data_IF_715993891169
#
_entry.id   IF_715993891169
#
_cell.length_a   1.000
_cell.length_b   1.000
_cell.length_c   1.000
_cell.angle_alpha   90.00
_cell.angle_beta   90.00
_cell.angle_gamma   90.00
#
_symmetry.space_group_name_H-M   'P 1'
#
loop_
_entity.id
_entity.type
_entity.pdbx_description
1 polymer ?
2 non-polymer ?
3 water ?
#
# COMPACT_ATOMS: atom_id res chain seq x y z
N UNK A 1 -7.79 -18.32 -23.72
CA UNK A 1 -7.94 -19.28 -22.60
C UNK A 1 -9.14 -18.96 -21.75
N UNK A 2 -9.57 -19.95 -20.98
CA UNK A 2 -10.56 -19.71 -19.95
C UNK A 2 -9.77 -19.44 -18.67
N UNK A 3 -9.98 -18.27 -18.07
CA UNK A 3 -9.22 -17.88 -16.89
C UNK A 3 -10.17 -17.46 -15.76
N UNK A 4 -9.74 -17.70 -14.53
CA UNK A 4 -10.51 -17.30 -13.38
C UNK A 4 -9.61 -16.54 -12.43
N UNK A 5 -10.17 -15.52 -11.80
CA UNK A 5 -9.45 -14.72 -10.82
C UNK A 5 -10.14 -14.90 -9.50
N UNK A 6 -9.36 -15.23 -8.47
CA UNK A 6 -9.92 -15.41 -7.13
C UNK A 6 -9.71 -14.12 -6.34
N UNK A 7 -10.80 -13.39 -6.08
CA UNK A 7 -10.73 -12.14 -5.31
C UNK A 7 -10.70 -10.93 -6.21
N UNK A 8 -11.58 -9.96 -5.93
CA UNK A 8 -11.66 -8.73 -6.70
C UNK A 8 -10.94 -7.58 -6.01
N UNK A 9 -9.76 -7.85 -5.46
CA UNK A 9 -8.91 -6.79 -4.97
C UNK A 9 -8.28 -6.08 -6.16
N UNK A 10 -7.50 -5.04 -5.90
CA UNK A 10 -6.89 -4.30 -6.98
C UNK A 10 -6.07 -5.21 -7.90
N UNK A 11 -5.26 -6.08 -7.31
CA UNK A 11 -4.49 -7.03 -8.12
C UNK A 11 -5.34 -7.89 -9.04
N UNK A 12 -6.44 -8.44 -8.51
CA UNK A 12 -7.31 -9.30 -9.29
C UNK A 12 -8.00 -8.56 -10.41
N UNK A 13 -8.43 -7.33 -10.14
CA UNK A 13 -9.10 -6.49 -11.14
C UNK A 13 -8.14 -6.01 -12.22
N UNK A 14 -6.93 -5.60 -11.83
CA UNK A 14 -5.88 -5.34 -12.83
C UNK A 14 -5.65 -6.54 -13.75
N UNK A 15 -5.54 -7.72 -13.15
CA UNK A 15 -5.37 -8.95 -13.91
C UNK A 15 -6.54 -9.21 -14.85
N UNK A 16 -7.74 -9.08 -14.32
CA UNK A 16 -8.95 -9.34 -15.12
C UNK A 16 -9.05 -8.37 -16.29
N UNK A 17 -8.75 -7.10 -16.03
CA UNK A 17 -8.79 -6.07 -17.08
C UNK A 17 -7.80 -6.39 -18.20
N UNK A 18 -6.56 -6.70 -17.84
CA UNK A 18 -5.56 -7.03 -18.85
C UNK A 18 -5.86 -8.34 -19.59
N UNK A 19 -6.25 -9.37 -18.85
CA UNK A 19 -6.52 -10.68 -19.47
C UNK A 19 -7.71 -10.63 -20.43
N UNK A 20 -8.73 -9.87 -20.07
CA UNK A 20 -9.91 -9.76 -20.94
C UNK A 20 -9.58 -8.97 -22.21
N UNK A 21 -8.78 -7.93 -22.07
CA UNK A 21 -8.32 -7.18 -23.23
C UNK A 21 -7.45 -8.07 -24.13
N UNK A 22 -6.69 -8.95 -23.49
CA UNK A 22 -5.78 -9.87 -24.17
C UNK A 22 -6.51 -10.99 -24.91
N UNK A 23 -7.84 -10.99 -24.85
CA UNK A 23 -8.62 -11.96 -25.61
C UNK A 23 -9.03 -13.21 -24.86
N UNK A 24 -8.90 -13.19 -23.54
CA UNK A 24 -9.26 -14.37 -22.74
C UNK A 24 -10.63 -14.28 -22.09
N UNK A 25 -11.28 -15.43 -21.88
CA UNK A 25 -12.53 -15.44 -21.14
C UNK A 25 -12.14 -15.33 -19.68
N UNK A 26 -12.68 -14.35 -18.98
CA UNK A 26 -12.33 -14.14 -17.57
C UNK A 26 -13.56 -14.03 -16.68
N UNK A 27 -13.54 -14.78 -15.57
CA UNK A 27 -14.54 -14.63 -14.53
C UNK A 27 -13.84 -14.38 -13.20
N UNK A 28 -14.30 -13.36 -12.48
CA UNK A 28 -13.73 -13.01 -11.18
C UNK A 28 -14.70 -13.41 -10.09
N UNK A 29 -14.21 -14.08 -9.04
CA UNK A 29 -15.06 -14.47 -7.93
C UNK A 29 -14.63 -13.75 -6.66
N UNK A 30 -15.53 -12.93 -6.12
CA UNK A 30 -15.26 -12.15 -4.91
C UNK A 30 -16.23 -12.55 -3.79
N UNK A 31 -15.68 -12.79 -2.60
CA UNK A 31 -16.46 -13.27 -1.47
C UNK A 31 -17.38 -12.21 -0.85
N UNK A 32 -16.95 -10.95 -0.85
CA UNK A 32 -17.73 -9.86 -0.25
C UNK A 32 -18.82 -9.37 -1.20
N UNK A 33 -19.74 -8.53 -0.68
CA UNK A 33 -20.81 -7.97 -1.52
C UNK A 33 -20.32 -6.95 -2.55
N UNK A 34 -19.11 -6.42 -2.35
CA UNK A 34 -18.56 -5.45 -3.27
C UNK A 34 -17.14 -5.83 -3.65
N UNK A 35 -16.66 -5.23 -4.73
CA UNK A 35 -15.31 -5.46 -5.23
C UNK A 35 -14.37 -4.41 -4.65
N UNK A 36 -13.07 -4.65 -4.75
CA UNK A 36 -12.10 -3.62 -4.43
C UNK A 36 -11.17 -4.01 -3.30
N UNK A 37 -11.58 -4.98 -2.49
CA UNK A 37 -10.75 -5.41 -1.38
C UNK A 37 -10.37 -4.21 -0.51
N UNK A 38 -9.07 -4.10 -0.21
CA UNK A 38 -8.59 -3.00 0.65
C UNK A 38 -8.32 -1.70 -0.13
N UNK A 39 -8.91 -1.58 -1.32
CA UNK A 39 -8.71 -0.40 -2.15
C UNK A 39 -10.02 0.09 -2.74
N UNK A 40 -11.01 0.31 -1.90
CA UNK A 40 -12.26 0.89 -2.40
C UNK A 40 -12.87 1.80 -1.34
N UNK A 41 -14.04 2.36 -1.63
CA UNK A 41 -14.61 3.37 -0.73
C UNK A 41 -15.56 2.75 0.27
N UNK A 42 -15.72 3.40 1.42
CA UNK A 42 -16.72 3.01 2.39
C UNK A 42 -17.50 4.27 2.75
N UNK A 43 -18.79 4.26 2.43
CA UNK A 43 -19.65 5.40 2.77
C UNK A 43 -19.90 5.41 4.28
N UNK A 44 -19.53 6.49 4.95
CA UNK A 44 -19.65 6.58 6.40
C UNK A 44 -19.98 8.00 6.84
N UNK A 45 -21.21 8.18 7.33
CA UNK A 45 -21.65 9.48 7.83
C UNK A 45 -21.43 10.64 6.85
N UNK A 46 -21.66 10.39 5.57
CA UNK A 46 -21.55 11.42 4.56
C UNK A 46 -20.14 11.58 4.00
N UNK A 47 -19.21 10.78 4.51
CA UNK A 47 -17.82 10.78 4.04
C UNK A 47 -17.55 9.55 3.18
N UNK A 48 -16.66 9.69 2.21
CA UNK A 48 -16.16 8.55 1.47
C UNK A 48 -14.84 8.10 2.11
N UNK A 49 -14.95 7.26 3.14
CA UNK A 49 -13.77 6.66 3.75
C UNK A 49 -13.32 5.52 2.82
N UNK A 50 -12.41 4.69 3.28
CA UNK A 50 -11.94 3.60 2.43
C UNK A 50 -11.85 2.31 3.20
N UNK A 51 -11.76 1.22 2.45
CA UNK A 51 -11.57 -0.12 3.02
C UNK A 51 -10.11 -0.39 3.38
N UNK A 52 -9.25 0.59 3.17
CA UNK A 52 -7.84 0.43 3.48
C UNK A 52 -7.08 1.67 3.04
N UNK A 53 -6.65 1.66 1.78
CA UNK A 53 -5.77 2.69 1.23
C UNK A 53 -6.29 4.13 1.41
N UNK A 54 -5.36 5.06 1.57
CA UNK A 54 -5.69 6.43 1.92
C UNK A 54 -6.05 7.23 0.67
N UNK A 55 -6.77 6.62 -0.27
CA UNK A 55 -7.21 7.37 -1.47
C UNK A 55 -6.04 8.04 -2.22
N UNK A 56 -4.90 7.37 -2.25
CA UNK A 56 -3.69 7.96 -2.78
C UNK A 56 -2.82 6.92 -3.47
N UNK A 57 -2.22 7.31 -4.60
CA UNK A 57 -1.23 6.47 -5.31
C UNK A 57 0.18 6.97 -5.00
N UNK A 58 1.07 6.07 -4.60
CA UNK A 58 2.43 6.46 -4.22
C UNK A 58 3.18 7.23 -5.32
N UNK A 59 2.97 6.86 -6.57
CA UNK A 59 3.62 7.56 -7.68
C UNK A 59 2.64 8.34 -8.55
N UNK A 60 1.44 8.59 -8.03
CA UNK A 60 0.48 9.48 -8.66
C UNK A 60 0.18 9.10 -10.10
N UNK A 61 0.12 10.10 -10.99
CA UNK A 61 -0.21 9.85 -12.39
C UNK A 61 0.94 9.27 -13.20
N UNK A 62 2.12 9.14 -12.60
CA UNK A 62 3.29 8.72 -13.38
C UNK A 62 3.80 7.30 -13.16
N UNK A 63 3.19 6.56 -12.23
CA UNK A 63 3.79 5.29 -11.80
C UNK A 63 3.21 4.06 -12.47
N UNK A 64 3.65 2.87 -12.04
CA UNK A 64 3.21 1.61 -12.65
C UNK A 64 1.69 1.42 -12.66
N UNK A 65 0.99 1.86 -11.61
CA UNK A 65 -0.46 1.71 -11.60
C UNK A 65 -1.11 2.61 -12.65
N UNK A 66 -0.72 3.87 -12.66
CA UNK A 66 -1.27 4.81 -13.63
C UNK A 66 -0.98 4.32 -15.04
N UNK A 67 0.21 3.78 -15.23
CA UNK A 67 0.59 3.25 -16.54
C UNK A 67 -0.25 2.03 -16.93
N UNK A 68 -0.44 1.11 -15.98
CA UNK A 68 -1.32 -0.04 -16.22
C UNK A 68 -2.71 0.40 -16.66
N UNK A 69 -3.27 1.39 -15.96
CA UNK A 69 -4.58 1.91 -16.28
C UNK A 69 -4.65 2.45 -17.72
N UNK A 70 -3.64 3.19 -18.14
CA UNK A 70 -3.59 3.63 -19.54
C UNK A 70 -3.45 2.45 -20.51
N UNK A 71 -2.67 1.45 -20.14
CA UNK A 71 -2.48 0.28 -21.01
C UNK A 71 -3.75 -0.51 -21.28
N UNK A 72 -4.64 -0.56 -20.29
CA UNK A 72 -5.92 -1.26 -20.46
C UNK A 72 -7.04 -0.29 -20.83
N UNK A 73 -6.65 0.95 -21.11
CA UNK A 73 -7.60 1.98 -21.52
C UNK A 73 -8.66 2.26 -20.48
N UNK A 74 -8.28 2.18 -19.21
CA UNK A 74 -9.20 2.57 -18.16
C UNK A 74 -9.19 4.09 -18.10
N UNK A 75 -10.32 4.67 -17.75
CA UNK A 75 -10.44 6.11 -17.72
C UNK A 75 -10.64 6.61 -16.31
N UNK A 76 -9.64 7.30 -15.77
CA UNK A 76 -9.79 7.91 -14.44
C UNK A 76 -8.75 8.99 -14.24
N UNK A 77 -9.19 10.11 -13.69
CA UNK A 77 -8.35 11.27 -13.49
C UNK A 77 -7.52 11.11 -12.23
N UNK A 78 -6.21 11.12 -12.37
CA UNK A 78 -5.33 11.12 -11.20
C UNK A 78 -4.59 12.44 -11.15
N UNK A 79 -4.77 13.19 -10.07
CA UNK A 79 -4.10 14.48 -9.93
C UNK A 79 -2.81 14.34 -9.15
N UNK A 80 -1.75 14.99 -9.65
CA UNK A 80 -0.47 15.01 -8.96
C UNK A 80 -0.55 15.86 -7.69
N UNK A 81 -0.10 15.29 -6.58
CA UNK A 81 -0.14 16.00 -5.29
C UNK A 81 0.89 17.12 -5.24
N UNK A 82 0.62 18.11 -4.39
CA UNK A 82 1.61 19.07 -3.99
C UNK A 82 2.69 18.37 -3.20
N UNK A 83 3.88 18.96 -3.14
CA UNK A 83 5.01 18.34 -2.44
C UNK A 83 4.65 18.05 -0.98
N UNK A 84 5.04 16.88 -0.54
CA UNK A 84 4.85 16.48 0.83
C UNK A 84 5.63 17.40 1.77
N UNK A 85 5.07 17.62 2.95
CA UNK A 85 5.75 18.40 3.97
C UNK A 85 5.98 17.57 5.22
N UNK A 86 6.77 18.13 6.13
CA UNK A 86 7.21 17.41 7.31
C UNK A 86 7.14 18.34 8.51
N UNK A 87 6.46 17.89 9.56
CA UNK A 87 6.29 18.68 10.77
C UNK A 87 7.41 18.39 11.77
N UNK A 88 8.12 19.44 12.16
CA UNK A 88 9.27 19.27 13.05
C UNK A 88 9.16 20.23 14.23
N UNK A 89 9.92 19.95 15.30
CA UNK A 89 9.86 20.86 16.42
C UNK A 89 10.43 22.23 16.06
N UNK A 90 9.98 23.24 16.78
CA UNK A 90 10.41 24.61 16.54
C UNK A 90 11.91 24.75 16.71
N UNK A 91 12.44 24.17 17.77
CA UNK A 91 13.87 24.26 18.06
C UNK A 91 14.51 22.88 18.00
N UNK A 92 15.65 22.79 17.33
CA UNK A 92 16.42 21.54 17.36
C UNK A 92 16.78 21.21 18.81
N UNK A 93 16.51 19.99 19.23
CA UNK A 93 16.69 19.64 20.65
C UNK A 93 15.37 19.38 21.34
N UNK A 94 14.32 20.12 20.98
CA UNK A 94 12.97 19.78 21.43
C UNK A 94 12.67 18.35 20.98
N UNK A 95 12.11 17.52 21.87
CA UNK A 95 11.80 16.13 21.53
C UNK A 95 10.44 15.94 20.84
N UNK A 96 9.60 16.95 20.87
CA UNK A 96 8.23 16.82 20.35
C UNK A 96 7.64 18.17 19.97
N UNK A 97 6.34 18.21 19.69
CA UNK A 97 5.71 19.42 19.17
C UNK A 97 5.09 20.31 20.26
N UNK A 98 5.27 19.90 21.51
CA UNK A 98 4.69 20.60 22.66
C UNK A 98 5.05 22.08 22.69
N UNK A 99 6.32 22.39 22.44
CA UNK A 99 6.75 23.79 22.42
C UNK A 99 6.57 24.47 21.06
N UNK A 100 5.78 23.84 20.20
CA UNK A 100 5.52 24.42 18.89
C UNK A 100 6.19 23.62 17.79
N UNK A 101 5.85 23.94 16.56
CA UNK A 101 6.38 23.23 15.41
C UNK A 101 6.48 24.12 14.19
N UNK A 102 7.20 23.63 13.21
CA UNK A 102 7.27 24.28 11.92
C UNK A 102 7.23 23.18 10.86
N UNK A 103 6.88 23.55 9.63
CA UNK A 103 6.82 22.58 8.53
C UNK A 103 7.89 22.87 7.48
N UNK A 104 8.55 21.82 7.00
CA UNK A 104 9.49 21.92 5.87
C UNK A 104 9.04 21.03 4.71
N UNK A 105 9.46 21.36 3.50
CA UNK A 105 9.21 20.52 2.34
C UNK A 105 9.99 19.20 2.44
N UNK A 106 9.41 18.12 1.93
CA UNK A 106 10.06 16.80 1.99
C UNK A 106 11.46 16.86 1.41
N UNK A 107 11.61 17.47 0.23
CA UNK A 107 12.92 17.54 -0.41
C UNK A 107 13.95 18.41 0.31
N UNK A 108 13.49 19.20 1.29
CA UNK A 108 14.38 20.03 2.10
C UNK A 108 14.78 19.36 3.42
N UNK A 109 14.64 18.04 3.50
CA UNK A 109 14.93 17.34 4.75
C UNK A 109 16.39 17.57 5.20
N UNK A 110 17.31 17.73 4.23
CA UNK A 110 18.69 17.95 4.69
C UNK A 110 18.91 19.33 5.30
N UNK A 111 17.99 20.26 5.05
CA UNK A 111 18.14 21.64 5.54
C UNK A 111 18.26 21.75 7.05
N UNK A 112 17.83 20.71 7.77
CA UNK A 112 17.83 20.74 9.23
C UNK A 112 19.12 20.19 9.81
N UNK A 113 20.00 19.73 8.92
CA UNK A 113 21.29 19.19 9.32
C UNK A 113 22.35 20.29 9.37
N UNK A 114 23.46 20.02 10.04
CA UNK A 114 24.65 20.89 9.97
C UNK A 114 25.11 21.03 8.53
N UNK A 115 25.90 22.06 8.24
CA UNK A 115 26.40 22.24 6.89
C UNK A 115 27.17 21.00 6.43
N UNK A 116 28.05 20.51 7.29
CA UNK A 116 28.83 19.29 7.03
C UNK A 116 27.92 18.12 6.61
N UNK A 117 26.90 17.87 7.41
CA UNK A 117 25.98 16.76 7.15
C UNK A 117 25.14 16.98 5.90
N UNK A 118 24.72 18.22 5.69
CA UNK A 118 23.96 18.57 4.50
C UNK A 118 24.77 18.31 3.23
N UNK A 119 26.04 18.71 3.24
CA UNK A 119 26.87 18.50 2.07
C UNK A 119 27.13 17.01 1.86
N UNK A 120 27.27 16.25 2.95
CA UNK A 120 27.45 14.81 2.78
C UNK A 120 26.20 14.22 2.10
N UNK A 121 25.03 14.63 2.56
CA UNK A 121 23.80 14.11 1.95
C UNK A 121 23.70 14.52 0.48
N UNK A 122 24.06 15.76 0.17
CA UNK A 122 24.08 16.23 -1.23
C UNK A 122 24.91 15.30 -2.11
N UNK A 123 26.10 14.90 -1.64
CA UNK A 123 26.93 14.01 -2.46
C UNK A 123 26.39 12.59 -2.52
N UNK A 124 25.86 12.10 -1.41
CA UNK A 124 25.23 10.78 -1.41
C UNK A 124 24.04 10.75 -2.38
N UNK A 125 23.33 11.86 -2.50
CA UNK A 125 22.21 11.93 -3.45
C UNK A 125 22.66 11.63 -4.88
N UNK A 126 23.92 11.97 -5.17
CA UNK A 126 24.52 11.67 -6.47
C UNK A 126 25.08 10.25 -6.49
N UNK A 127 25.91 9.92 -5.51
CA UNK A 127 26.65 8.64 -5.55
C UNK A 127 25.77 7.39 -5.42
N UNK A 128 24.70 7.48 -4.64
CA UNK A 128 23.89 6.28 -4.37
C UNK A 128 23.03 5.83 -5.55
N UNK A 129 22.86 6.66 -6.56
CA UNK A 129 21.97 6.33 -7.66
C UNK A 129 22.44 5.05 -8.34
N UNK A 130 23.73 5.03 -8.69
CA UNK A 130 24.32 3.89 -9.39
C UNK A 130 25.23 3.02 -8.50
N UNK A 131 25.61 3.55 -7.33
CA UNK A 131 26.37 2.79 -6.34
C UNK A 131 25.52 2.59 -5.10
N UNK A 132 24.60 1.62 -5.18
CA UNK A 132 23.54 1.47 -4.20
C UNK A 132 23.99 0.82 -2.90
N UNK A 133 23.79 1.50 -1.77
CA UNK A 133 24.01 0.87 -0.47
C UNK A 133 23.23 -0.45 -0.39
N UNK A 134 23.79 -1.44 0.30
CA UNK A 134 23.14 -2.75 0.40
C UNK A 134 23.64 -3.50 1.62
N UNK A 135 22.82 -4.41 2.15
CA UNK A 135 23.29 -5.40 3.14
C UNK A 135 23.06 -5.06 4.60
N UNK A 136 22.25 -4.03 4.86
CA UNK A 136 21.87 -3.65 6.22
C UNK A 136 20.49 -3.00 6.17
N UNK A 137 19.92 -2.71 7.33
CA UNK A 137 18.67 -1.97 7.35
C UNK A 137 18.97 -0.52 7.00
N UNK A 138 17.92 0.19 6.62
CA UNK A 138 18.03 1.61 6.33
C UNK A 138 18.59 2.33 7.54
N UNK A 139 18.07 2.01 8.72
CA UNK A 139 18.51 2.71 9.94
C UNK A 139 20.00 2.52 10.14
N UNK A 140 20.46 1.28 9.98
CA UNK A 140 21.86 0.97 10.18
C UNK A 140 22.71 1.76 9.19
N UNK A 141 22.29 1.80 7.92
CA UNK A 141 23.03 2.57 6.91
C UNK A 141 23.07 4.08 7.23
N UNK A 142 21.92 4.67 7.56
CA UNK A 142 21.90 6.08 7.87
C UNK A 142 22.91 6.37 8.99
N UNK A 143 22.87 5.55 10.03
CA UNK A 143 23.73 5.75 11.21
C UNK A 143 25.21 5.68 10.84
N UNK A 144 25.53 4.90 9.82
CA UNK A 144 26.92 4.77 9.36
C UNK A 144 27.37 6.05 8.64
N UNK A 145 26.39 6.86 8.22
CA UNK A 145 26.67 8.05 7.39
C UNK A 145 26.63 9.38 8.17
N UNK A 146 25.60 9.53 9.00
CA UNK A 146 25.33 10.76 9.74
C UNK A 146 24.82 10.41 11.15
N UNK A 147 25.36 11.06 12.17
CA UNK A 147 24.98 10.75 13.57
C UNK A 147 23.72 11.49 14.05
N UNK A 148 23.38 12.60 13.40
CA UNK A 148 22.20 13.39 13.75
C UNK A 148 20.92 12.53 13.79
N UNK A 149 20.30 12.46 14.96
CA UNK A 149 19.09 11.67 15.13
C UNK A 149 17.92 12.09 14.22
N UNK A 150 17.96 13.33 13.72
CA UNK A 150 16.92 13.82 12.79
C UNK A 150 16.69 12.86 11.63
N UNK A 151 17.77 12.35 11.04
CA UNK A 151 17.57 11.47 9.89
C UNK A 151 16.86 10.17 10.27
N UNK A 152 17.08 9.67 11.48
CA UNK A 152 16.39 8.44 11.93
C UNK A 152 14.91 8.71 12.20
N UNK A 153 14.60 9.83 12.85
CA UNK A 153 13.20 10.21 13.05
C UNK A 153 12.49 10.37 11.71
N UNK A 154 13.16 11.05 10.77
CA UNK A 154 12.60 11.31 9.45
C UNK A 154 12.40 9.98 8.73
N UNK A 155 13.44 9.14 8.75
CA UNK A 155 13.34 7.82 8.10
C UNK A 155 12.22 6.97 8.68
N UNK A 156 12.08 6.96 10.00
CA UNK A 156 11.01 6.18 10.63
C UNK A 156 9.64 6.69 10.21
N UNK A 157 9.50 8.01 10.07
CA UNK A 157 8.23 8.58 9.62
C UNK A 157 7.94 8.18 8.17
N UNK A 158 8.93 8.33 7.31
CA UNK A 158 8.75 7.91 5.93
C UNK A 158 8.41 6.42 5.83
N UNK A 159 9.17 5.58 6.52
CA UNK A 159 8.97 4.12 6.47
C UNK A 159 7.63 3.69 7.08
N UNK A 160 7.24 4.35 8.14
CA UNK A 160 5.95 4.09 8.80
C UNK A 160 4.77 4.44 7.91
N UNK A 161 4.78 5.65 7.35
CA UNK A 161 3.73 6.07 6.43
C UNK A 161 3.69 5.26 5.13
N UNK A 162 4.84 5.17 4.45
CA UNK A 162 4.88 4.57 3.11
C UNK A 162 4.77 3.05 3.12
N UNK A 163 5.38 2.41 4.11
CA UNK A 163 5.56 0.95 4.12
C UNK A 163 4.95 0.25 5.34
N UNK A 164 4.53 1.02 6.32
CA UNK A 164 4.09 0.49 7.61
C UNK A 164 5.18 -0.40 8.23
N UNK A 165 6.40 0.12 8.26
CA UNK A 165 7.56 -0.57 8.85
C UNK A 165 8.43 0.43 9.59
N UNK A 166 9.31 -0.04 10.46
CA UNK A 166 10.33 0.83 11.04
C UNK A 166 11.56 0.83 10.14
N UNK A 167 12.37 1.88 10.22
CA UNK A 167 13.54 1.94 9.34
C UNK A 167 14.57 0.86 9.65
N UNK A 168 14.49 0.27 10.84
CA UNK A 168 15.42 -0.81 11.16
C UNK A 168 14.89 -2.17 10.67
N UNK A 169 13.76 -2.14 9.95
CA UNK A 169 13.08 -3.35 9.49
C UNK A 169 12.96 -3.41 7.98
N UNK A 170 13.59 -2.47 7.28
CA UNK A 170 13.55 -2.48 5.83
C UNK A 170 14.98 -2.46 5.29
N UNK A 171 15.26 -3.35 4.33
CA UNK A 171 16.61 -3.37 3.76
C UNK A 171 16.92 -2.06 3.05
N UNK A 172 18.14 -1.55 3.24
CA UNK A 172 18.52 -0.25 2.68
C UNK A 172 18.39 -0.30 1.15
N UNK A 173 18.75 -1.42 0.54
CA UNK A 173 18.65 -1.51 -0.92
C UNK A 173 17.21 -1.38 -1.43
N UNK A 174 16.23 -1.82 -0.65
CA UNK A 174 14.83 -1.66 -1.05
C UNK A 174 14.50 -0.18 -1.07
N UNK A 175 14.97 0.55 -0.06
CA UNK A 175 14.67 1.96 0.06
C UNK A 175 15.28 2.72 -1.10
N UNK A 176 16.49 2.35 -1.50
CA UNK A 176 17.09 3.05 -2.65
C UNK A 176 16.41 2.73 -4.00
N UNK A 177 15.85 1.53 -4.15
CA UNK A 177 15.01 1.23 -5.33
C UNK A 177 13.72 2.08 -5.31
N UNK A 178 13.11 2.22 -4.13
CA UNK A 178 11.95 3.09 -3.98
C UNK A 178 12.31 4.52 -4.38
N UNK A 179 13.47 4.97 -3.92
CA UNK A 179 13.92 6.30 -4.26
C UNK A 179 14.12 6.43 -5.77
N UNK A 180 14.68 5.41 -6.40
CA UNK A 180 14.89 5.46 -7.84
C UNK A 180 13.55 5.59 -8.55
N UNK A 181 12.53 4.93 -8.01
CA UNK A 181 11.18 5.06 -8.59
C UNK A 181 10.55 6.46 -8.44
N UNK A 182 10.94 7.19 -7.39
CA UNK A 182 10.54 8.59 -7.30
C UNK A 182 11.10 9.37 -8.47
N UNK A 183 12.37 9.14 -8.80
CA UNK A 183 12.96 9.84 -9.94
C UNK A 183 12.31 9.43 -11.25
N UNK A 184 11.99 8.13 -11.39
CA UNK A 184 11.42 7.61 -12.63
C UNK A 184 9.98 8.06 -12.85
N UNK A 185 9.19 8.06 -11.79
CA UNK A 185 7.73 8.18 -11.90
C UNK A 185 7.11 9.38 -11.19
N UNK A 186 7.86 10.03 -10.31
CA UNK A 186 7.32 11.19 -9.61
C UNK A 186 6.62 10.88 -8.29
N UNK A 187 6.03 11.92 -7.72
CA UNK A 187 5.44 11.86 -6.40
C UNK A 187 4.00 11.41 -6.36
N UNK A 188 3.39 11.59 -5.20
CA UNK A 188 2.06 11.03 -4.95
C UNK A 188 1.00 11.72 -5.80
N UNK A 189 -0.18 11.10 -5.83
CA UNK A 189 -1.32 11.70 -6.48
C UNK A 189 -2.61 11.12 -5.94
N UNK A 190 -3.74 11.71 -6.32
CA UNK A 190 -5.04 11.30 -5.81
C UNK A 190 -6.03 11.05 -6.95
N UNK A 191 -6.61 9.84 -6.99
CA UNK A 191 -7.61 9.55 -8.03
C UNK A 191 -8.94 10.27 -7.75
N UNK A 192 -9.55 10.84 -8.78
CA UNK A 192 -10.90 11.37 -8.64
C UNK A 192 -11.84 10.24 -8.21
N UNK A 193 -12.67 10.50 -7.20
CA UNK A 193 -13.60 9.52 -6.68
C UNK A 193 -12.96 8.67 -5.59
N UNK A 194 -11.70 8.96 -5.27
CA UNK A 194 -10.93 8.14 -4.34
C UNK A 194 -10.61 6.76 -4.90
N UNK A 195 -10.28 5.82 -4.02
CA UNK A 195 -9.95 4.46 -4.44
C UNK A 195 -11.00 3.90 -5.40
N UNK A 196 -12.27 4.10 -5.06
CA UNK A 196 -13.34 3.53 -5.89
C UNK A 196 -13.31 4.04 -7.34
N UNK A 197 -12.76 5.23 -7.57
CA UNK A 197 -12.65 5.74 -8.93
C UNK A 197 -11.86 4.78 -9.81
N UNK A 198 -10.79 4.23 -9.24
CA UNK A 198 -9.94 3.31 -9.95
C UNK A 198 -10.63 1.96 -10.13
N UNK A 199 -11.28 1.48 -9.05
CA UNK A 199 -12.04 0.24 -9.07
C UNK A 199 -13.13 0.30 -10.14
N UNK A 200 -13.90 1.38 -10.14
CA UNK A 200 -14.97 1.54 -11.13
C UNK A 200 -14.43 1.52 -12.57
N UNK A 201 -13.33 2.23 -12.79
CA UNK A 201 -12.72 2.29 -14.12
C UNK A 201 -12.30 0.91 -14.61
N UNK A 202 -11.71 0.10 -13.73
CA UNK A 202 -11.32 -1.25 -14.10
C UNK A 202 -12.53 -2.15 -14.37
N UNK A 203 -13.58 -1.99 -13.58
CA UNK A 203 -14.78 -2.79 -13.79
C UNK A 203 -15.38 -2.48 -15.16
N UNK A 204 -15.34 -1.22 -15.55
CA UNK A 204 -15.80 -0.82 -16.89
C UNK A 204 -15.05 -1.52 -18.02
N UNK A 205 -13.72 -1.58 -17.90
CA UNK A 205 -12.88 -2.23 -18.91
C UNK A 205 -13.14 -3.73 -18.96
N UNK A 206 -13.29 -4.33 -17.78
CA UNK A 206 -13.54 -5.76 -17.70
C UNK A 206 -14.85 -6.07 -18.42
N UNK A 207 -15.89 -5.31 -18.11
CA UNK A 207 -17.21 -5.51 -18.72
C UNK A 207 -17.18 -5.30 -20.23
N UNK A 208 -16.54 -4.22 -20.67
CA UNK A 208 -16.41 -3.90 -22.10
C UNK A 208 -15.66 -4.99 -22.86
N UNK A 209 -14.80 -5.73 -22.17
CA UNK A 209 -14.05 -6.80 -22.81
C UNK A 209 -14.61 -8.21 -22.57
N UNK A 210 -15.86 -8.29 -22.13
CA UNK A 210 -16.56 -9.56 -21.99
C UNK A 210 -16.25 -10.35 -20.72
N UNK A 211 -15.55 -9.72 -19.79
CA UNK A 211 -15.25 -10.39 -18.53
C UNK A 211 -16.45 -10.31 -17.60
N UNK A 212 -16.54 -11.25 -16.67
CA UNK A 212 -17.64 -11.28 -15.72
C UNK A 212 -17.12 -11.22 -14.28
N UNK A 213 -17.81 -10.46 -13.43
CA UNK A 213 -17.46 -10.41 -12.00
C UNK A 213 -18.60 -10.87 -11.10
N UNK A 214 -18.29 -11.79 -10.19
CA UNK A 214 -19.29 -12.40 -9.33
C UNK A 214 -19.00 -12.09 -7.87
N UNK A 215 -19.86 -11.28 -7.24
CA UNK A 215 -19.72 -10.98 -5.83
C UNK A 215 -20.52 -11.97 -4.98
N UNK A 216 -20.22 -12.02 -3.67
CA UNK A 216 -20.92 -12.93 -2.78
C UNK A 216 -20.62 -14.38 -3.11
N UNK A 217 -19.45 -14.62 -3.67
CA UNK A 217 -19.04 -15.98 -3.99
C UNK A 217 -17.67 -16.30 -3.44
N UNK A 218 -17.63 -17.22 -2.48
CA UNK A 218 -16.35 -17.62 -1.90
C UNK A 218 -15.74 -18.82 -2.60
N UNK A 219 -14.49 -18.66 -3.02
CA UNK A 219 -13.73 -19.76 -3.60
C UNK A 219 -13.26 -20.64 -2.45
N UNK A 220 -13.57 -21.93 -2.53
CA UNK A 220 -13.22 -22.87 -1.45
C UNK A 220 -12.08 -23.83 -1.80
N UNK A 221 -11.76 -23.93 -3.09
CA UNK A 221 -10.72 -24.85 -3.51
C UNK A 221 -10.16 -24.48 -4.88
N UNK A 222 -8.87 -24.70 -5.05
CA UNK A 222 -8.26 -24.63 -6.37
C UNK A 222 -8.05 -26.06 -6.85
N UNK A 223 -8.64 -26.39 -8.01
CA UNK A 223 -8.51 -27.75 -8.54
C UNK A 223 -7.20 -27.89 -9.30
N UNK A 224 -6.44 -28.93 -8.95
CA UNK A 224 -5.16 -29.21 -9.56
C UNK A 224 -5.20 -30.60 -10.17
N UNK A 225 -4.78 -30.71 -11.43
CA UNK A 225 -4.73 -32.02 -12.09
C UNK A 225 -3.35 -32.22 -12.70
N UNK A 226 -2.63 -33.20 -12.18
CA UNK A 226 -1.28 -33.49 -12.65
C UNK A 226 -0.32 -32.30 -12.54
N UNK A 227 -0.34 -31.64 -11.39
CA UNK A 227 0.54 -30.50 -11.14
C UNK A 227 0.13 -29.24 -11.89
N UNK A 228 -1.06 -29.26 -12.48
CA UNK A 228 -1.53 -28.14 -13.26
C UNK A 228 -2.88 -27.59 -12.79
N UNK A 229 -3.00 -26.26 -12.72
CA UNK A 229 -4.27 -25.66 -12.34
C UNK A 229 -5.32 -26.06 -13.34
N UNK A 230 -6.51 -26.43 -12.87
CA UNK A 230 -7.56 -26.96 -13.74
C UNK A 230 -8.90 -26.27 -13.51
N UNK A 231 -8.95 -25.42 -12.49
CA UNK A 231 -10.18 -24.70 -12.18
C UNK A 231 -10.30 -24.40 -10.70
N UNK A 232 -11.52 -24.02 -10.29
CA UNK A 232 -11.80 -23.71 -8.90
C UNK A 232 -13.19 -24.20 -8.50
N UNK A 233 -13.42 -24.27 -7.20
CA UNK A 233 -14.77 -24.45 -6.69
C UNK A 233 -15.20 -23.16 -6.00
N UNK A 234 -16.30 -22.57 -6.47
CA UNK A 234 -16.82 -21.36 -5.85
C UNK A 234 -18.29 -21.58 -5.57
N UNK A 235 -18.67 -21.37 -4.31
CA UNK A 235 -20.02 -21.67 -3.85
C UNK A 235 -20.49 -23.06 -4.28
N UNK A 236 -19.60 -24.03 -4.12
CA UNK A 236 -19.91 -25.44 -4.35
C UNK A 236 -20.14 -25.79 -5.83
N UNK A 237 -19.77 -24.87 -6.71
CA UNK A 237 -19.85 -25.12 -8.14
C UNK A 237 -18.44 -25.15 -8.75
N UNK A 238 -18.21 -26.11 -9.63
CA UNK A 238 -16.92 -26.24 -10.31
C UNK A 238 -16.84 -25.31 -11.51
N UNK A 239 -15.74 -24.56 -11.62
CA UNK A 239 -15.49 -23.75 -12.80
C UNK A 239 -14.14 -24.14 -13.39
N UNK A 240 -14.14 -24.63 -14.62
CA UNK A 240 -12.92 -24.99 -15.31
C UNK A 240 -12.09 -23.76 -15.66
N UNK A 241 -10.77 -23.94 -15.67
CA UNK A 241 -9.88 -22.86 -16.07
C UNK A 241 -8.53 -23.40 -16.53
N UNK A 242 -7.96 -22.73 -17.52
CA UNK A 242 -6.63 -23.01 -18.00
C UNK A 242 -5.62 -22.19 -17.21
N UNK A 243 -6.10 -21.09 -16.66
CA UNK A 243 -5.27 -20.18 -15.87
C UNK A 243 -6.06 -19.73 -14.64
N UNK A 244 -5.43 -19.82 -13.48
CA UNK A 244 -6.02 -19.34 -12.24
C UNK A 244 -5.12 -18.25 -11.66
N UNK A 245 -5.68 -17.05 -11.52
CA UNK A 245 -4.97 -15.96 -10.87
C UNK A 245 -5.53 -15.77 -9.45
N UNK A 246 -4.71 -15.98 -8.44
CA UNK A 246 -5.20 -15.84 -7.07
C UNK A 246 -4.76 -14.50 -6.51
N UNK A 247 -5.72 -13.68 -6.09
CA UNK A 247 -5.43 -12.37 -5.49
C UNK A 247 -5.47 -12.44 -3.96
N UNK A 248 -5.26 -13.63 -3.41
CA UNK A 248 -5.42 -13.85 -1.96
C UNK A 248 -4.12 -13.85 -1.16
N UNK A 249 -2.99 -13.77 -1.86
CA UNK A 249 -1.66 -13.94 -1.26
C UNK A 249 -1.29 -15.42 -1.15
N UNK A 250 0.01 -15.70 -1.03
CA UNK A 250 0.48 -17.09 -1.03
C UNK A 250 -0.09 -17.92 0.13
N UNK A 251 -0.14 -17.35 1.33
CA UNK A 251 -0.63 -18.15 2.46
C UNK A 251 -2.06 -18.69 2.24
N UNK A 252 -2.97 -17.79 1.87
CA UNK A 252 -4.34 -18.16 1.65
C UNK A 252 -4.47 -19.03 0.41
N UNK A 253 -3.66 -18.76 -0.61
CA UNK A 253 -3.66 -19.59 -1.82
C UNK A 253 -3.22 -21.02 -1.51
N UNK A 254 -2.20 -21.16 -0.66
CA UNK A 254 -1.72 -22.47 -0.26
C UNK A 254 -2.83 -23.26 0.41
N UNK A 255 -3.60 -22.61 1.27
CA UNK A 255 -4.72 -23.29 1.95
C UNK A 255 -5.72 -23.83 0.92
N UNK A 256 -5.98 -23.05 -0.13
CA UNK A 256 -6.90 -23.47 -1.20
C UNK A 256 -6.36 -24.65 -2.02
N UNK A 257 -5.05 -24.86 -1.97
CA UNK A 257 -4.37 -25.92 -2.72
C UNK A 257 -3.99 -27.08 -1.80
N UNK A 258 -4.55 -27.08 -0.61
CA UNK A 258 -4.03 -27.96 0.45
C UNK A 258 -3.99 -29.44 0.06
N UNK A 259 -4.99 -29.88 -0.69
CA UNK A 259 -5.09 -31.29 -1.09
C UNK A 259 -4.04 -31.72 -2.11
N UNK A 260 -3.44 -30.73 -2.79
CA UNK A 260 -2.49 -31.03 -3.85
C UNK A 260 -1.04 -30.80 -3.44
N UNK A 261 -0.83 -30.07 -2.36
CA UNK A 261 0.52 -29.73 -1.93
C UNK A 261 1.25 -30.88 -1.22
N UNK A 262 2.55 -31.01 -1.47
CA UNK A 262 3.36 -32.04 -0.82
C UNK A 262 4.43 -31.43 0.08
N UNK A 263 4.39 -31.77 1.37
CA UNK A 263 5.40 -31.28 2.31
C UNK A 263 6.78 -31.74 1.89
N UNK A 264 6.81 -32.81 1.10
CA UNK A 264 8.06 -33.36 0.60
C UNK A 264 8.49 -32.67 -0.70
N UNK A 265 7.70 -32.88 -1.75
CA UNK A 265 8.04 -32.33 -3.06
C UNK A 265 8.02 -30.81 -3.07
N UNK A 266 7.18 -30.21 -2.23
CA UNK A 266 7.03 -28.75 -2.22
C UNK A 266 7.60 -28.10 -0.95
N UNK A 267 8.60 -28.75 -0.35
CA UNK A 267 9.20 -28.27 0.90
C UNK A 267 9.63 -26.80 0.82
N UNK A 268 10.24 -26.40 -0.28
CA UNK A 268 10.70 -25.01 -0.40
C UNK A 268 9.54 -24.01 -0.36
N UNK A 269 8.44 -24.36 -1.01
CA UNK A 269 7.22 -23.53 -0.98
C UNK A 269 6.59 -23.45 0.41
N UNK A 270 6.52 -24.57 1.13
CA UNK A 270 6.05 -24.56 2.51
C UNK A 270 6.89 -23.63 3.39
N UNK A 271 8.21 -23.70 3.20
CA UNK A 271 9.13 -22.91 4.01
C UNK A 271 8.92 -21.44 3.75
N UNK A 272 8.77 -21.11 2.46
CA UNK A 272 8.54 -19.75 2.01
C UNK A 272 7.26 -19.20 2.63
N UNK A 273 6.17 -19.96 2.50
CA UNK A 273 4.88 -19.54 3.02
C UNK A 273 4.94 -19.31 4.52
N UNK A 274 5.67 -20.19 5.21
CA UNK A 274 5.85 -20.04 6.65
C UNK A 274 6.64 -18.79 7.07
N UNK A 275 7.39 -18.20 6.15
CA UNK A 275 8.17 -16.98 6.48
C UNK A 275 7.41 -15.66 6.25
N UNK A 276 6.35 -15.70 5.45
CA UNK A 276 5.62 -14.48 5.11
C UNK A 276 5.10 -13.76 6.32
N UNK A 277 5.42 -12.47 6.41
CA UNK A 277 5.03 -11.66 7.55
C UNK A 277 4.26 -10.41 7.09
N UNK A 278 2.98 -10.32 7.46
CA UNK A 278 2.21 -9.15 7.05
C UNK A 278 2.57 -7.94 7.90
N UNK A 279 2.30 -6.76 7.36
CA UNK A 279 2.55 -5.53 8.10
C UNK A 279 1.23 -5.01 8.64
N UNK A 280 1.28 -4.27 9.76
CA UNK A 280 0.07 -3.84 10.47
C UNK A 280 0.07 -2.33 10.68
N UNK A 281 -1.11 -1.76 10.87
CA UNK A 281 -1.21 -0.33 11.11
C UNK A 281 -2.58 0.06 11.59
N UNK A 282 -2.69 1.27 12.08
CA UNK A 282 -3.98 1.83 12.48
C UNK A 282 -4.22 3.15 11.76
N UNK A 283 -5.42 3.28 11.21
CA UNK A 283 -5.85 4.47 10.47
C UNK A 283 -6.88 5.22 11.31
N UNK A 284 -6.63 6.50 11.56
CA UNK A 284 -7.59 7.34 12.27
C UNK A 284 -8.14 8.37 11.30
N UNK A 285 -9.45 8.32 11.06
CA UNK A 285 -10.11 9.25 10.13
C UNK A 285 -10.76 10.38 10.92
N UNK A 286 -10.47 11.62 10.52
CA UNK A 286 -10.99 12.80 11.22
C UNK A 286 -11.99 13.52 10.34
N UNK A 287 -13.09 13.95 10.94
CA UNK A 287 -14.04 14.81 10.26
C UNK A 287 -13.65 16.23 10.65
N UNK A 288 -12.94 16.94 9.77
CA UNK A 288 -12.40 18.24 10.14
C UNK A 288 -13.31 19.38 9.69
N UNK A 289 -13.45 20.40 10.54
CA UNK A 289 -14.27 21.57 10.22
C UNK A 289 -13.42 22.69 9.60
N UNK A 290 -12.13 22.39 9.41
CA UNK A 290 -11.20 23.31 8.79
C UNK A 290 -10.04 22.47 8.26
N UNK A 291 -9.28 22.99 7.29
CA UNK A 291 -8.11 22.23 6.82
C UNK A 291 -7.12 21.96 7.94
N UNK A 292 -6.57 20.74 7.98
CA UNK A 292 -5.56 20.41 8.98
C UNK A 292 -4.20 20.25 8.30
N UNK A 293 -4.20 19.69 7.09
CA UNK A 293 -2.97 19.55 6.28
C UNK A 293 -2.80 20.72 5.32
N UNK A 294 -3.90 21.07 4.65
CA UNK A 294 -3.93 22.27 3.82
C UNK A 294 -3.37 22.11 2.42
N UNK A 295 -3.05 20.88 2.04
CA UNK A 295 -2.57 20.63 0.68
C UNK A 295 -2.86 19.18 0.27
N UNK A 296 -2.54 18.85 -0.97
CA UNK A 296 -2.92 17.54 -1.53
C UNK A 296 -1.85 16.45 -1.42
N UNK A 297 -0.81 16.72 -0.64
CA UNK A 297 0.27 15.74 -0.45
C UNK A 297 0.16 15.10 0.93
N UNK A 298 1.29 14.65 1.46
CA UNK A 298 1.30 14.05 2.79
C UNK A 298 1.96 15.01 3.77
N UNK A 299 1.50 15.00 5.01
CA UNK A 299 2.20 15.67 6.11
C UNK A 299 2.85 14.59 6.97
N UNK A 300 4.16 14.44 6.86
CA UNK A 300 4.87 13.50 7.72
C UNK A 300 5.08 14.08 9.10
N UNK A 301 4.96 13.23 10.14
CA UNK A 301 5.02 13.73 11.51
C UNK A 301 6.01 12.91 12.35
N UNK A 302 7.31 13.19 12.20
CA UNK A 302 8.32 12.31 12.79
C UNK A 302 8.45 12.36 14.31
N UNK A 303 7.91 13.40 14.95
CA UNK A 303 8.13 13.57 16.39
C UNK A 303 6.87 13.30 17.23
N UNK A 304 6.38 12.07 17.12
CA UNK A 304 5.16 11.63 17.78
C UNK A 304 5.43 10.33 18.51
N UNK A 305 4.43 9.85 19.25
CA UNK A 305 4.49 8.52 19.86
C UNK A 305 4.30 7.43 18.81
N UNK A 306 3.35 7.63 17.90
CA UNK A 306 2.95 6.59 16.95
C UNK A 306 2.61 7.09 15.54
N UNK A 307 1.88 8.19 15.44
CA UNK A 307 1.42 8.67 14.11
C UNK A 307 2.60 9.02 13.20
N UNK A 308 2.63 8.43 12.01
CA UNK A 308 3.74 8.66 11.07
C UNK A 308 3.46 9.75 10.05
N UNK A 309 2.19 9.93 9.72
CA UNK A 309 1.84 11.02 8.81
C UNK A 309 0.35 11.08 8.59
N UNK A 310 -0.07 12.07 7.83
CA UNK A 310 -1.48 12.24 7.59
C UNK A 310 -1.70 12.85 6.22
N UNK A 311 -2.86 12.59 5.61
CA UNK A 311 -3.24 13.27 4.37
C UNK A 311 -4.63 13.85 4.45
N UNK A 312 -5.03 14.57 3.41
CA UNK A 312 -6.28 15.30 3.40
C UNK A 312 -6.77 15.34 1.96
N UNK A 313 -7.32 14.22 1.50
CA UNK A 313 -7.58 14.07 0.08
C UNK A 313 -8.72 14.95 -0.44
N UNK A 314 -9.49 15.50 0.49
CA UNK A 314 -10.57 16.40 0.09
C UNK A 314 -9.98 17.72 -0.44
N UNK A 315 -8.69 17.93 -0.22
CA UNK A 315 -8.00 19.03 -0.88
C UNK A 315 -8.03 18.85 -2.40
N UNK A 316 -8.09 17.60 -2.85
CA UNK A 316 -8.09 17.26 -4.26
C UNK A 316 -9.51 16.96 -4.76
N UNK A 317 -10.29 16.25 -3.94
CA UNK A 317 -11.66 15.89 -4.33
C UNK A 317 -12.61 16.16 -3.19
N UNK A 318 -13.23 17.34 -3.20
CA UNK A 318 -14.11 17.75 -2.13
C UNK A 318 -15.35 16.87 -2.01
N UNK A 319 -15.67 16.11 -3.06
CA UNK A 319 -16.89 15.27 -3.02
C UNK A 319 -16.76 14.10 -2.05
N UNK A 320 -15.56 13.89 -1.52
CA UNK A 320 -15.34 12.78 -0.58
C UNK A 320 -15.76 13.11 0.85
N UNK A 321 -16.28 14.32 1.05
CA UNK A 321 -16.79 14.74 2.35
C UNK A 321 -18.00 15.66 2.15
N UNK A 322 -18.81 15.83 3.20
CA UNK A 322 -19.91 16.81 3.15
C UNK A 322 -19.38 18.22 3.00
N UNK A 323 -20.25 19.14 2.57
CA UNK A 323 -19.93 20.56 2.43
C UNK A 323 -19.32 21.14 3.72
N UNK A 324 -18.23 21.90 3.57
CA UNK A 324 -17.60 22.56 4.71
C UNK A 324 -16.86 21.61 5.64
N UNK A 325 -16.52 20.43 5.13
CA UNK A 325 -15.75 19.48 5.94
C UNK A 325 -14.55 19.02 5.12
N UNK A 326 -13.47 18.66 5.83
CA UNK A 326 -12.36 17.96 5.19
C UNK A 326 -12.24 16.56 5.77
N UNK A 327 -11.74 15.64 4.98
CA UNK A 327 -11.42 14.30 5.44
C UNK A 327 -9.93 14.23 5.64
N UNK A 328 -9.51 14.08 6.90
CA UNK A 328 -8.09 14.02 7.23
C UNK A 328 -7.84 12.64 7.82
N UNK A 329 -6.92 11.90 7.19
CA UNK A 329 -6.62 10.53 7.62
C UNK A 329 -5.18 10.37 8.08
N UNK A 330 -5.01 9.71 9.23
CA UNK A 330 -3.72 9.54 9.87
C UNK A 330 -3.32 8.07 9.87
N UNK A 331 -2.03 7.80 9.71
CA UNK A 331 -1.53 6.42 9.79
C UNK A 331 -0.50 6.25 10.89
N UNK A 332 -0.60 5.14 11.61
CA UNK A 332 0.46 4.76 12.51
C UNK A 332 0.84 3.28 12.31
N UNK A 333 2.13 3.05 12.13
CA UNK A 333 2.71 1.73 12.13
C UNK A 333 2.38 1.01 13.44
N UNK A 334 2.05 -0.27 13.36
CA UNK A 334 1.92 -1.14 14.56
C UNK A 334 2.87 -2.31 14.42
N UNK A 335 3.75 -2.46 15.41
CA UNK A 335 4.69 -3.59 15.46
C UNK A 335 3.91 -4.90 15.71
N UNK A 336 4.37 -6.01 15.10
CA UNK A 336 3.69 -7.28 15.32
C UNK A 336 3.41 -7.58 16.80
N UNK A 337 4.36 -7.26 17.70
CA UNK A 337 4.19 -7.53 19.15
C UNK A 337 3.10 -6.71 19.79
N UNK A 338 2.72 -5.63 19.14
CA UNK A 338 1.74 -4.73 19.72
C UNK A 338 0.34 -4.90 19.12
N UNK A 339 0.20 -5.79 18.15
CA UNK A 339 -1.13 -6.08 17.61
C UNK A 339 -2.08 -6.56 18.70
N UNK A 340 -1.54 -7.28 19.68
CA UNK A 340 -2.33 -7.73 20.83
C UNK A 340 -2.70 -6.56 21.74
N UNK A 341 -2.03 -5.42 21.55
CA UNK A 341 -2.25 -4.23 22.38
C UNK A 341 -2.87 -3.05 21.61
N UNK A 342 -3.82 -3.32 20.72
CA UNK A 342 -4.38 -2.26 19.86
C UNK A 342 -5.01 -1.11 20.63
N UNK A 343 -5.67 -1.42 21.75
CA UNK A 343 -6.30 -0.37 22.53
C UNK A 343 -5.29 0.67 23.00
N UNK A 344 -4.16 0.25 23.53
CA UNK A 344 -3.19 1.22 24.00
C UNK A 344 -2.48 1.93 22.85
N UNK A 345 -2.28 1.22 21.74
CA UNK A 345 -1.71 1.84 20.53
C UNK A 345 -2.60 2.99 20.05
N UNK A 346 -3.90 2.74 20.00
CA UNK A 346 -4.86 3.74 19.60
C UNK A 346 -4.82 4.94 20.54
N UNK A 347 -4.76 4.66 21.84
CA UNK A 347 -4.69 5.74 22.84
C UNK A 347 -3.52 6.67 22.53
N UNK A 348 -2.39 6.08 22.16
CA UNK A 348 -1.20 6.89 21.91
C UNK A 348 -1.38 7.75 20.67
N UNK A 349 -2.04 7.20 19.65
CA UNK A 349 -2.30 7.96 18.43
C UNK A 349 -3.21 9.15 18.73
N UNK A 350 -4.21 8.91 19.56
CA UNK A 350 -5.15 9.97 19.95
C UNK A 350 -4.46 11.11 20.70
N UNK A 351 -3.47 10.75 21.52
CA UNK A 351 -2.66 11.74 22.21
C UNK A 351 -1.84 12.54 21.22
N UNK A 352 -1.30 11.85 20.21
CA UNK A 352 -0.50 12.50 19.16
C UNK A 352 -1.28 13.60 18.45
N UNK A 353 -2.56 13.35 18.19
CA UNK A 353 -3.44 14.28 17.47
C UNK A 353 -3.47 15.65 18.15
N UNK A 354 -3.47 15.65 19.47
CA UNK A 354 -3.54 16.90 20.24
C UNK A 354 -2.28 17.73 20.05
N UNK A 355 -1.17 17.06 19.78
CA UNK A 355 0.14 17.71 19.63
C UNK A 355 0.41 18.09 18.18
N UNK A 356 -0.12 17.28 17.25
CA UNK A 356 -0.01 17.57 15.82
C UNK A 356 -0.94 18.72 15.44
N UNK A 357 -2.15 18.70 15.96
CA UNK A 357 -3.19 19.63 15.54
C UNK A 357 -3.77 20.41 16.71
N UNK A 358 -2.90 21.04 17.53
CA UNK A 358 -3.40 21.71 18.71
C UNK A 358 -4.43 22.81 18.42
N UNK A 359 -5.53 22.78 19.15
CA UNK A 359 -6.54 23.84 19.06
C UNK A 359 -7.38 23.80 17.79
N UNK A 360 -7.17 22.80 16.95
CA UNK A 360 -7.93 22.69 15.71
C UNK A 360 -9.29 22.07 15.94
N UNK A 361 -10.21 22.35 15.02
CA UNK A 361 -11.59 21.93 15.16
C UNK A 361 -11.84 20.67 14.31
N UNK A 362 -11.94 19.52 14.96
CA UNK A 362 -12.24 18.28 14.26
C UNK A 362 -12.83 17.28 15.24
N UNK A 363 -13.39 16.19 14.71
CA UNK A 363 -13.84 15.08 15.52
C UNK A 363 -13.27 13.80 14.93
N UNK A 364 -12.97 12.84 15.79
CA UNK A 364 -12.58 11.53 15.30
C UNK A 364 -13.81 10.85 14.72
N UNK A 365 -13.73 10.48 13.45
CA UNK A 365 -14.85 9.90 12.73
C UNK A 365 -14.88 8.38 12.85
N UNK A 366 -13.75 7.75 12.60
CA UNK A 366 -13.67 6.29 12.63
C UNK A 366 -12.21 5.88 12.79
N UNK A 367 -11.97 4.84 13.58
CA UNK A 367 -10.63 4.28 13.71
C UNK A 367 -10.70 2.87 13.17
N UNK A 368 -9.79 2.52 12.26
CA UNK A 368 -9.77 1.20 11.63
C UNK A 368 -8.38 0.56 11.78
N UNK A 369 -8.34 -0.68 12.28
CA UNK A 369 -7.07 -1.37 12.51
C UNK A 369 -6.87 -2.48 11.49
N UNK A 370 -5.63 -2.67 11.06
CA UNK A 370 -5.30 -3.64 10.02
C UNK A 370 -4.12 -4.50 10.41
N UNK A 371 -4.28 -5.80 10.27
CA UNK A 371 -3.23 -6.69 10.67
C UNK A 371 -3.62 -8.08 10.21
N UNK A 372 -2.65 -8.99 10.28
CA UNK A 372 -2.89 -10.41 10.03
C UNK A 372 -3.61 -10.69 8.71
N UNK A 373 -4.83 -11.24 8.76
CA UNK A 373 -5.50 -11.67 7.53
C UNK A 373 -6.10 -10.52 6.71
N UNK A 374 -6.13 -9.32 7.28
CA UNK A 374 -6.61 -8.13 6.55
C UNK A 374 -5.67 -7.01 6.95
N UNK A 375 -4.43 -7.06 6.45
CA UNK A 375 -3.33 -6.25 6.95
C UNK A 375 -3.12 -4.99 6.11
N UNK A 376 -2.07 -4.26 6.43
CA UNK A 376 -1.61 -3.22 5.52
C UNK A 376 -1.06 -3.85 4.24
N UNK A 377 -0.06 -4.72 4.36
CA UNK A 377 0.40 -5.58 3.23
C UNK A 377 0.48 -7.02 3.70
N UNK A 378 0.17 -7.97 2.84
CA UNK A 378 0.28 -9.40 3.20
C UNK A 378 1.73 -9.87 3.36
N UNK A 379 2.64 -9.20 2.67
CA UNK A 379 4.07 -9.44 2.82
C UNK A 379 4.74 -8.08 3.04
N UNK A 380 5.56 -7.99 4.09
CA UNK A 380 6.18 -6.73 4.45
C UNK A 380 7.03 -6.24 3.30
N UNK A 381 6.98 -4.94 3.04
CA UNK A 381 7.81 -4.40 1.98
C UNK A 381 9.25 -4.86 2.14
N UNK A 382 9.87 -5.19 1.01
CA UNK A 382 11.25 -5.66 0.99
C UNK A 382 11.39 -7.16 1.16
N UNK A 383 10.27 -7.86 1.37
CA UNK A 383 10.29 -9.32 1.62
C UNK A 383 9.46 -10.13 0.61
N UNK A 384 8.78 -9.47 -0.31
CA UNK A 384 7.89 -10.21 -1.21
C UNK A 384 8.57 -11.35 -1.94
N UNK A 385 7.85 -12.47 -2.05
CA UNK A 385 8.28 -13.59 -2.86
C UNK A 385 7.79 -13.32 -4.27
N UNK A 386 8.10 -14.21 -5.21
CA UNK A 386 7.59 -14.06 -6.56
C UNK A 386 6.12 -14.37 -6.65
N UNK A 387 5.61 -14.43 -7.89
CA UNK A 387 4.20 -14.67 -8.12
C UNK A 387 3.88 -16.10 -8.50
N UNK A 388 4.90 -16.96 -8.59
CA UNK A 388 4.67 -18.34 -9.01
C UNK A 388 4.38 -19.27 -7.84
N UNK A 389 3.82 -20.43 -8.17
CA UNK A 389 3.49 -21.45 -7.17
C UNK A 389 4.02 -22.77 -7.70
N UNK A 390 3.86 -23.85 -6.93
CA UNK A 390 4.30 -25.17 -7.37
C UNK A 390 3.51 -25.69 -8.58
N UNK A 391 2.43 -25.02 -8.93
CA UNK A 391 1.52 -25.54 -9.94
C UNK A 391 1.50 -24.66 -11.19
N UNK A 392 1.68 -25.29 -12.35
CA UNK A 392 1.58 -24.54 -13.59
C UNK A 392 0.19 -23.95 -13.78
N UNK A 393 0.15 -22.73 -14.31
CA UNK A 393 -1.13 -22.06 -14.57
C UNK A 393 -1.76 -21.42 -13.34
N UNK A 394 -1.07 -21.48 -12.20
CA UNK A 394 -1.52 -20.80 -10.99
C UNK A 394 -0.54 -19.72 -10.56
N UNK A 395 -0.99 -18.48 -10.55
CA UNK A 395 -0.17 -17.33 -10.13
C UNK A 395 -0.83 -16.55 -8.99
N UNK A 396 -0.01 -15.89 -8.19
CA UNK A 396 -0.50 -15.05 -7.09
C UNK A 396 -0.17 -13.59 -7.35
N UNK A 397 -1.18 -12.74 -7.24
CA UNK A 397 -0.97 -11.30 -7.36
C UNK A 397 -1.53 -10.58 -6.15
N UNK A 398 -1.19 -9.30 -6.01
CA UNK A 398 -1.64 -8.55 -4.84
C UNK A 398 -0.47 -8.16 -3.96
N UNK A 399 -0.76 -7.57 -2.81
CA UNK A 399 0.32 -7.05 -1.98
C UNK A 399 1.05 -8.11 -1.16
N UNK A 400 0.74 -9.37 -1.41
CA UNK A 400 1.54 -10.49 -0.88
C UNK A 400 2.53 -10.99 -1.92
N UNK A 401 2.50 -10.35 -3.09
CA UNK A 401 3.44 -10.69 -4.17
C UNK A 401 3.75 -9.44 -4.99
N UNK A 402 4.29 -8.42 -4.34
CA UNK A 402 4.59 -7.14 -5.01
C UNK A 402 5.89 -7.20 -5.79
N UNK A 403 5.96 -6.45 -6.89
CA UNK A 403 7.23 -6.23 -7.58
C UNK A 403 8.20 -5.49 -6.69
N UNK A 404 9.47 -5.88 -6.73
CA UNK A 404 10.46 -5.26 -5.85
C UNK A 404 10.57 -3.77 -6.11
N UNK A 405 10.61 -2.99 -5.03
CA UNK A 405 10.87 -1.56 -5.13
C UNK A 405 9.67 -0.66 -5.35
N UNK A 406 8.50 -1.24 -5.60
CA UNK A 406 7.26 -0.44 -5.69
C UNK A 406 6.60 -0.25 -4.34
N UNK A 407 6.27 1.00 -4.00
CA UNK A 407 5.55 1.27 -2.75
C UNK A 407 4.11 0.82 -2.92
N UNK A 408 3.62 -0.04 -2.02
CA UNK A 408 2.18 -0.33 -1.94
C UNK A 408 1.55 -0.73 -3.28
N UNK A 409 0.52 -0.04 -3.74
CA UNK A 409 -0.13 -0.47 -5.00
C UNK A 409 0.73 -0.37 -6.26
N UNK A 410 1.80 0.44 -6.22
CA UNK A 410 2.74 0.46 -7.34
C UNK A 410 3.43 -0.91 -7.41
N UNK A 411 3.78 -1.45 -6.24
CA UNK A 411 4.30 -2.81 -6.18
C UNK A 411 3.28 -3.84 -6.63
N UNK A 412 2.02 -3.65 -6.25
CA UNK A 412 0.98 -4.56 -6.70
C UNK A 412 0.93 -4.56 -8.23
N UNK A 413 0.94 -3.37 -8.81
CA UNK A 413 0.90 -3.25 -10.28
C UNK A 413 2.10 -3.94 -10.95
N UNK A 414 3.30 -3.68 -10.44
CA UNK A 414 4.51 -4.30 -10.99
C UNK A 414 4.39 -5.82 -10.99
N UNK A 415 3.89 -6.37 -9.89
CA UNK A 415 3.68 -7.82 -9.81
C UNK A 415 2.70 -8.34 -10.85
N UNK A 416 1.57 -7.66 -11.04
CA UNK A 416 0.60 -8.10 -12.03
C UNK A 416 1.24 -8.05 -13.41
N UNK A 417 2.00 -6.99 -13.69
CA UNK A 417 2.68 -6.86 -14.99
C UNK A 417 3.61 -8.05 -15.22
N UNK A 418 4.30 -8.47 -14.16
CA UNK A 418 5.22 -9.61 -14.25
C UNK A 418 4.51 -10.90 -14.65
N UNK A 419 3.37 -11.15 -14.01
CA UNK A 419 2.56 -12.31 -14.33
C UNK A 419 2.04 -12.26 -15.76
N UNK A 420 1.52 -11.10 -16.15
CA UNK A 420 0.99 -10.94 -17.50
C UNK A 420 2.07 -11.24 -18.54
N UNK A 421 3.29 -10.77 -18.30
CA UNK A 421 4.38 -10.99 -19.23
C UNK A 421 4.73 -12.48 -19.30
N UNK A 422 4.62 -13.16 -18.17
CA UNK A 422 4.87 -14.59 -18.12
C UNK A 422 3.80 -15.35 -18.88
X LIG B 1 -6.91 -7.33 -1.56
X LIG B 1 -6.23 -8.13 -0.47
X LIG B 1 -7.30 -5.92 -1.20
X LIG B 1 -8.22 -8.12 -2.04
X LIG B 1 -8.31 -9.53 -1.87
X LIG B 1 -9.77 -9.87 -2.20
X LIG B 1 -10.00 -11.25 -2.16
X LIG B 1 -10.72 -9.22 -1.18
X LIG B 1 -11.68 -8.42 -1.84
X LIG B 1 -11.36 -10.42 -0.48
X LIG B 1 -12.69 -10.16 -0.08
X LIG B 1 -11.25 -11.51 -1.53
X LIG B 1 -11.20 -12.88 -1.00
X LIG B 1 -10.51 -13.37 0.08
X LIG B 1 -10.73 -14.72 0.14
X LIG B 1 -11.54 -15.06 -0.89
X LIG B 1 -12.10 -16.26 -1.31
X LIG B 1 -11.75 -17.40 -0.70
X LIG B 1 -12.90 -16.28 -2.42
X LIG B 1 -13.18 -15.13 -3.13
X LIG B 1 -12.63 -13.93 -2.72
X LIG B 1 -11.84 -13.92 -1.62
X LIG B 1 -1.75 1.49 -0.84
X LIG B 1 -1.44 2.58 -1.61
X LIG B 1 -0.97 2.43 -2.75
X LIG B 1 -1.64 3.86 -1.09
X LIG B 1 -2.13 4.03 0.19
X LIG B 1 -2.32 5.16 0.65
X LIG B 1 -2.44 2.93 0.97
X LIG B 1 -2.92 3.10 2.25
X LIG B 1 -3.23 1.98 3.01
X LIG B 1 -3.73 2.14 4.31
X LIG B 1 -4.06 1.02 5.07
X LIG B 1 -4.60 1.21 6.46
X LIG B 1 -3.89 -0.25 4.53
X LIG B 1 -4.23 -1.47 5.31
X LIG B 1 -3.38 -0.40 3.24
X LIG B 1 -3.06 0.71 2.48
X LIG B 1 -2.55 0.56 1.20
X LIG B 1 -2.25 1.66 0.44
X LIG B 1 -2.27 -0.79 0.63
X LIG B 1 -3.42 -1.20 -0.31
X LIG B 1 -4.66 -0.92 0.34
X LIG B 1 -3.29 -2.68 -0.63
X LIG B 1 -1.95 -2.97 -0.99
X LIG B 1 -4.19 -3.18 -1.76
X LIG B 1 -5.53 -2.75 -1.62
X LIG B 1 -4.17 -4.70 -1.69
X LIG B 1 -4.73 -5.18 -2.90
X LIG B 1 -4.63 -6.72 -3.26
X LIG B 1 -4.47 -6.85 -4.76
X LIG B 1 -3.58 -7.44 -2.44
X LIG B 1 -6.07 -7.36 -2.92
#
# INVERSE_FOLDING_TARGET
MKTVVIGAGLGGLLSAARLSKAGHEVEVFERLPITGGRFTNLSYKGFQLSSGAFHMLPNGPGGPLACFLKEVEASVNIVRSEMTTVRVPLKKGNPDYVKGFKDISFNDFPSLLSYKDRMKIALLIVSTRKNRPSGSSLQAWIKSQVSDEWLIKFADSFCGWALSLKSDEVPVEEVFEIIENMYRFGGTGIPEGGCKGIIDALETVISANGGKIHTGQEVSKILIENGKAAGIIADDRIHDADLVISNLGHAATAVLCSEALSKEADAAYFKMVGTLQPSAGIKICLAADEPLVGHTGVLLTPYTRRINGVNEVTQADPELAPPGKHLTMCHQYVAPENVKNLESEIEMGLEDLKEIFPGKRYEVLLIQSYHDEWPVNRAASGTDPGNETPFSGLYVVGDGAKGKGGIEVEGVALGVMSVMEKVLG
FAD PA O1A O2A O5B C5B C4B O4B C3B O3B C2B O2B C1B N9A C8A N7A C5A C6A N6A N1A C2A N3A C4A N1 C2 O2 N3 C4 O4 C4X N5 C5X C6 C7 C7M C8 C8M C9 C9A N10 C10 C1' C2' O2' C3' O3' C4' O4' C5' O5' P O1P O2P O3P
#
